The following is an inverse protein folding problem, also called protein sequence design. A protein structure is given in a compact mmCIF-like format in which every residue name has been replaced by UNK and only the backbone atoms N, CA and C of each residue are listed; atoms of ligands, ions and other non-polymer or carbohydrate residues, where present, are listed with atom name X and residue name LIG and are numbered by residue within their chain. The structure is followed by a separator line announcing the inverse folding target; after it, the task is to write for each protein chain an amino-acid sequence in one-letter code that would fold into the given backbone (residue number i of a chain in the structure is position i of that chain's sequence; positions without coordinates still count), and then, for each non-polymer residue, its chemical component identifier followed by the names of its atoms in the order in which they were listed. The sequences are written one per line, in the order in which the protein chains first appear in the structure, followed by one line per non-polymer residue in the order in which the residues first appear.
data_IF_299308790170
#
_entry.id   IF_299308790170
#
_cell.length_a   1.000
_cell.length_b   1.000
_cell.length_c   1.000
_cell.angle_alpha   90.00
_cell.angle_beta   90.00
_cell.angle_gamma   90.00
#
_symmetry.space_group_name_H-M   'P 1'
#
loop_
_entity.id
_entity.type
_entity.pdbx_description
1 polymer ?
#
# COMPACT_ATOMS: atom_id res chain seq x y z
N UNK A 1 11.80 -0.82 37.61
CA UNK A 1 12.57 -2.07 36.95
C UNK A 1 13.81 -1.75 37.11
N UNK A 2 15.14 -2.32 37.27
CA UNK A 2 16.53 -2.09 37.36
C UNK A 2 16.94 -1.63 36.09
N UNK A 3 18.01 -1.15 36.04
CA UNK A 3 18.88 -1.07 34.89
C UNK A 3 19.47 -2.38 34.01
N UNK A 4 20.00 -2.97 34.98
CA UNK A 4 20.07 -4.52 34.26
C UNK A 4 19.11 -5.10 33.70
N UNK A 5 17.52 -5.26 34.43
CA UNK A 5 16.55 -5.86 33.84
C UNK A 5 15.92 -5.45 32.21
N UNK A 6 16.03 -3.73 32.40
CA UNK A 6 16.07 -3.29 30.49
C UNK A 6 17.30 -3.71 30.19
N UNK A 7 18.28 -3.57 30.17
CA UNK A 7 19.64 -4.12 29.54
C UNK A 7 19.03 -5.78 28.49
N UNK A 8 18.80 -6.59 29.76
CA UNK A 8 18.58 -8.14 29.53
C UNK A 8 17.39 -7.83 28.51
N UNK A 9 16.47 -7.46 28.85
CA UNK A 9 15.07 -7.31 28.05
C UNK A 9 15.54 -6.78 26.59
N UNK A 10 16.01 -5.42 26.34
CA UNK A 10 16.65 -4.89 25.31
C UNK A 10 17.25 -5.72 24.50
N UNK A 11 18.19 -6.58 25.26
CA UNK A 11 19.29 -7.37 24.31
C UNK A 11 18.74 -8.50 23.85
N UNK A 12 17.49 -9.30 24.49
CA UNK A 12 16.29 -10.67 24.21
C UNK A 12 16.09 -9.87 22.58
N UNK A 13 15.20 -8.14 22.75
CA UNK A 13 14.04 -8.11 21.87
C UNK A 13 15.69 -8.15 20.75
N UNK A 14 16.53 -7.66 20.62
CA UNK A 14 17.18 -7.80 19.63
C UNK A 14 17.67 -8.91 19.02
N UNK A 15 18.17 -9.51 19.86
CA UNK A 15 18.58 -11.44 19.70
C UNK A 15 17.28 -11.67 18.74
N UNK A 16 16.28 -11.93 19.11
CA UNK A 16 15.15 -12.45 18.68
C UNK A 16 14.47 -12.07 17.44
N UNK A 17 14.93 -10.41 17.41
CA UNK A 17 14.21 -10.11 15.54
C UNK A 17 15.34 -10.47 14.98
N UNK A 18 16.73 -10.22 15.32
CA UNK A 18 18.05 -10.67 14.32
C UNK A 18 17.54 -11.89 13.71
N UNK A 19 17.32 -12.90 14.63
CA UNK A 19 17.01 -14.56 14.30
C UNK A 19 15.97 -14.43 13.38
N UNK A 20 14.55 -13.80 14.19
CA UNK A 20 13.77 -14.24 12.99
C UNK A 20 14.04 -13.63 11.35
N UNK A 21 14.93 -12.05 11.48
CA UNK A 21 15.75 -11.53 9.74
C UNK A 21 16.36 -12.43 9.29
N UNK A 22 17.11 -12.69 10.14
CA UNK A 22 18.57 -13.88 9.49
C UNK A 22 18.07 -15.18 9.08
N UNK A 23 17.09 -15.66 10.21
CA UNK A 23 16.27 -17.30 9.66
C UNK A 23 14.51 -17.60 9.12
N UNK A 24 14.00 -16.65 8.90
CA UNK A 24 12.60 -16.42 8.16
C UNK A 24 13.06 -15.71 6.70
N UNK A 25 13.53 -14.34 7.00
CA UNK A 25 14.07 -13.61 5.71
C UNK A 25 13.00 -12.49 5.79
N UNK A 26 12.88 -11.92 4.18
CA UNK A 26 11.85 -11.36 3.92
C UNK A 26 10.16 -12.60 4.55
N UNK A 27 9.14 -11.15 4.45
CA UNK A 27 7.93 -11.91 5.01
C UNK A 27 6.63 -10.81 4.48
N UNK A 28 5.96 -10.66 3.45
CA UNK A 28 5.42 -10.04 3.45
C UNK A 28 4.37 -10.59 3.45
N UNK A 29 2.98 -9.15 4.04
CA UNK A 29 1.75 -9.54 5.06
C UNK A 29 1.22 -10.68 3.58
N UNK A 30 1.01 -11.74 4.96
CA UNK A 30 -0.05 -12.51 4.66
C UNK A 30 0.90 -13.98 3.74
N UNK A 31 2.15 -13.52 3.65
CA UNK A 31 2.93 -14.55 3.32
C UNK A 31 2.82 -15.65 4.32
N UNK A 32 4.08 -16.83 3.97
CA UNK A 32 3.90 -18.12 4.73
C UNK A 32 4.69 -18.12 5.70
N UNK A 33 6.07 -16.96 5.74
CA UNK A 33 7.07 -16.39 6.50
C UNK A 33 6.33 -15.66 7.54
N UNK A 34 5.53 -14.41 7.30
CA UNK A 34 4.63 -13.77 7.94
C UNK A 34 3.85 -14.99 8.93
N UNK A 35 3.36 -15.80 8.45
CA UNK A 35 2.73 -16.92 9.48
C UNK A 35 3.59 -17.56 10.42
N UNK A 36 4.59 -17.98 10.04
CA UNK A 36 5.76 -18.61 10.81
C UNK A 36 6.27 -17.50 11.56
N UNK A 37 6.62 -16.36 11.62
CA UNK A 37 6.66 -15.18 12.33
C UNK A 37 6.11 -15.07 13.36
N UNK A 38 4.46 -15.36 13.29
CA UNK A 38 3.39 -14.96 13.98
C UNK A 38 3.17 -15.79 14.57
N UNK A 39 3.45 -17.45 14.45
CA UNK A 39 3.54 -18.34 15.33
C UNK A 39 4.82 -18.27 16.20
N UNK A 40 5.45 -17.77 15.97
CA UNK A 40 6.96 -17.56 16.74
C UNK A 40 6.95 -16.70 17.81
N UNK A 41 5.92 -15.76 16.97
CA UNK A 41 5.69 -14.21 18.42
C UNK A 41 4.54 -14.89 19.53
N UNK A 42 3.75 -15.72 19.28
CA UNK A 42 2.43 -16.56 19.99
C UNK A 42 3.73 -17.15 21.29
N UNK A 43 4.54 -17.76 20.60
CA UNK A 43 4.79 -18.80 21.30
C UNK A 43 5.86 -18.33 22.12
N UNK A 44 6.60 -16.98 21.91
CA UNK A 44 7.38 -16.59 22.97
C UNK A 44 6.36 -15.76 23.75
N UNK A 45 5.17 -15.25 23.76
CA UNK A 45 4.46 -14.67 24.03
C UNK A 45 3.88 -15.35 24.68
N UNK A 46 4.05 -17.09 25.27
CA UNK A 46 3.34 -18.07 26.39
C UNK A 46 4.46 -17.73 27.52
N UNK A 47 5.51 -17.24 27.30
CA UNK A 47 6.35 -16.85 28.56
C UNK A 47 6.07 -15.90 29.63
N UNK A 48 5.40 -15.21 29.08
CA UNK A 48 5.46 -13.76 29.60
C UNK A 48 3.80 -12.94 29.68
N UNK A 49 2.87 -13.87 29.33
CA UNK A 49 1.55 -13.67 29.19
C UNK A 49 0.93 -14.99 29.61
N UNK A 50 0.02 -14.46 30.14
CA UNK A 50 -0.93 -15.21 30.39
C UNK A 50 -2.01 -16.33 30.04
N UNK A 51 -2.35 -15.37 28.74
CA UNK A 51 -2.60 -16.05 27.40
C UNK A 51 -2.37 -15.42 26.14
N UNK A 52 -2.16 -16.41 25.01
CA UNK A 52 -1.45 -15.86 23.76
C UNK A 52 -2.36 -16.62 22.91
N UNK A 53 -3.01 -16.01 21.67
CA UNK A 53 -3.64 -16.55 20.63
C UNK A 53 -2.86 -15.88 19.23
N UNK A 54 -3.42 -16.77 18.54
CA UNK A 54 -2.99 -16.46 17.09
C UNK A 54 -4.57 -15.95 16.56
N UNK A 55 -4.94 -14.56 15.99
CA UNK A 55 -5.49 -13.83 15.54
C UNK A 55 -5.88 -13.72 13.77
N UNK A 56 -7.02 -14.50 13.45
CA UNK A 56 -6.59 -14.70 12.17
C UNK A 56 -7.55 -13.22 11.49
N UNK A 57 -6.85 -12.66 10.45
CA UNK A 57 -7.70 -11.77 9.82
C UNK A 57 -7.65 -11.87 7.91
N UNK A 58 -8.28 -11.34 7.15
CA UNK A 58 -8.39 -11.39 5.77
C UNK A 58 -8.47 -9.86 5.30
N UNK A 59 -7.83 -10.13 4.57
CA UNK A 59 -6.99 -8.98 3.28
C UNK A 59 -6.53 -8.59 1.83
N UNK A 60 -6.31 -8.05 1.33
CA UNK A 60 -5.88 -8.38 -0.12
C UNK A 60 -4.64 -7.80 -0.47
N UNK A 61 -3.38 -7.93 0.25
CA UNK A 61 -2.21 -7.66 0.57
C UNK A 61 -1.91 -6.87 -1.55
N UNK A 62 -2.20 -7.48 -2.22
CA UNK A 62 -1.20 -7.00 -3.45
C UNK A 62 -2.30 -5.84 -4.03
N UNK A 63 -3.86 -5.43 -3.44
CA UNK A 63 -4.18 -4.32 -4.10
C UNK A 63 -3.31 -2.59 -3.77
N UNK A 64 -2.82 -2.47 -2.48
CA UNK A 64 -1.96 -1.01 -2.76
C UNK A 64 -1.10 -1.33 -3.81
N UNK A 65 -0.02 -2.54 -3.91
CA UNK A 65 1.01 -2.47 -5.22
C UNK A 65 0.36 -2.33 -6.54
N UNK A 66 -0.83 -3.10 -6.46
CA UNK A 66 -1.39 -3.84 -7.57
C UNK A 66 -2.20 -2.21 -8.33
N UNK A 67 -2.44 -1.48 -7.86
CA UNK A 67 -2.86 -0.22 -8.51
C UNK A 67 -1.75 0.43 -9.57
N UNK A 68 -0.72 0.49 -8.81
CA UNK A 68 0.43 0.88 -9.71
C UNK A 68 0.87 0.28 -11.10
N UNK A 69 0.18 -1.19 -10.82
CA UNK A 69 0.01 -1.95 -12.51
C UNK A 69 -1.07 -1.52 -13.02
N UNK A 70 -2.41 -1.39 -12.67
CA UNK A 70 -3.39 -1.62 -13.20
C UNK A 70 -3.75 0.63 -13.71
N UNK A 71 -3.44 1.42 -12.76
CA UNK A 71 -3.55 2.35 -13.12
C UNK A 71 -2.86 3.31 -14.76
N UNK A 72 -1.72 3.06 -14.59
CA UNK A 72 -0.85 2.75 -15.98
C UNK A 72 -1.38 2.78 -17.42
N UNK A 73 -2.12 1.15 -17.00
CA UNK A 73 -2.53 0.67 -17.86
C UNK A 73 -3.64 1.69 -18.34
N UNK A 74 -4.49 2.10 -17.41
CA UNK A 74 -5.65 3.06 -17.91
C UNK A 74 -5.62 4.21 -18.39
N UNK A 75 -4.38 4.79 -18.08
CA UNK A 75 -3.83 5.73 -18.64
C UNK A 75 -3.33 5.48 -20.23
N UNK A 76 -2.30 4.47 -20.50
CA UNK A 76 -2.11 4.41 -22.07
C UNK A 76 -3.36 4.01 -22.56
N UNK A 77 -4.28 3.56 -22.43
CA UNK A 77 -5.53 3.18 -22.88
C UNK A 77 -6.29 4.52 -23.01
N UNK A 78 -6.68 5.30 -22.21
CA UNK A 78 -6.50 6.71 -22.48
C UNK A 78 -6.15 7.39 -23.69
N UNK A 79 -4.96 7.70 -23.55
CA UNK A 79 -4.02 8.22 -24.44
C UNK A 79 -4.25 7.62 -26.22
N UNK A 80 -4.47 6.22 -26.04
CA UNK A 80 -4.58 6.05 -27.15
C UNK A 80 -6.55 6.20 -27.75
N UNK A 81 -7.17 6.43 -26.57
CA UNK A 81 -8.55 6.28 -27.39
C UNK A 81 -8.71 7.94 -27.99
N UNK A 82 -7.66 8.78 -27.18
CA UNK A 82 -7.85 10.33 -27.55
C UNK A 82 -7.24 10.08 -29.11
N UNK A 83 -6.21 9.70 -29.50
CA UNK A 83 -5.91 9.40 -30.75
C UNK A 83 -7.15 8.83 -31.72
N UNK A 84 -7.77 7.89 -31.21
CA UNK A 84 -9.24 7.22 -31.78
C UNK A 84 -10.37 8.63 -31.73
N UNK A 85 -9.85 9.80 -31.22
CA UNK A 85 -11.12 10.34 -31.36
C UNK A 85 -12.22 10.38 -30.05
N UNK A 86 -12.07 8.91 -29.27
CA UNK A 86 -13.15 9.01 -28.36
C UNK A 86 -12.73 9.55 -27.20
N UNK A 87 -12.66 11.19 -27.34
CA UNK A 87 -12.76 12.14 -26.21
C UNK A 87 -13.41 11.84 -24.79
N UNK A 88 -14.72 11.38 -25.00
CA UNK A 88 -15.23 11.40 -23.91
C UNK A 88 -14.97 10.05 -22.78
N UNK A 89 -14.99 9.30 -23.45
CA UNK A 89 -14.89 8.19 -22.98
C UNK A 89 -13.02 8.08 -22.15
N UNK A 90 -12.41 8.38 -22.97
CA UNK A 90 -10.89 8.88 -22.42
C UNK A 90 -11.06 10.16 -21.39
N UNK A 91 -11.12 10.92 -21.11
CA UNK A 91 -11.22 11.90 -19.92
C UNK A 91 -12.70 11.03 -19.17
N UNK A 92 -13.72 10.22 -19.13
CA UNK A 92 -13.89 8.86 -17.64
C UNK A 92 -12.83 8.21 -17.26
N UNK A 93 -11.85 7.72 -18.56
CA UNK A 93 -11.39 6.70 -17.98
C UNK A 93 -9.92 7.80 -17.35
N UNK A 94 -9.35 8.89 -17.46
CA UNK A 94 -8.58 9.79 -16.50
C UNK A 94 -9.29 9.79 -15.27
N UNK A 95 -10.51 10.22 -15.29
CA UNK A 95 -11.13 10.37 -13.85
C UNK A 95 -11.18 9.20 -13.16
N UNK A 96 -12.22 8.01 -13.55
CA UNK A 96 -12.01 6.91 -13.18
C UNK A 96 -10.90 6.42 -12.25
N UNK A 97 -9.08 6.22 -13.15
CA UNK A 97 -8.20 6.02 -12.99
C UNK A 97 -7.36 6.53 -11.83
N UNK A 98 -7.72 8.33 -11.84
CA UNK A 98 -7.63 9.32 -10.11
C UNK A 98 -8.23 8.77 -9.34
N UNK A 99 -9.59 8.64 -9.60
CA UNK A 99 -10.09 7.92 -8.24
C UNK A 99 -9.70 6.88 -7.47
N UNK A 100 -9.49 5.80 -8.69
CA UNK A 100 -8.62 4.61 -8.18
C UNK A 100 -7.30 4.75 -7.08
N UNK A 101 -6.27 5.10 -8.28
CA UNK A 101 -4.99 6.09 -7.55
C UNK A 101 -5.34 6.98 -5.84
N UNK A 102 -6.47 7.73 -5.95
CA UNK A 102 -6.33 8.65 -4.53
C UNK A 102 -7.12 7.59 -3.61
N UNK A 103 -7.94 6.41 -4.07
CA UNK A 103 -8.69 5.99 -2.84
C UNK A 103 -7.41 5.55 -2.17
N UNK A 104 -6.57 4.89 -3.22
CA UNK A 104 -5.65 3.29 -3.17
C UNK A 104 -4.21 4.08 -2.60
N UNK A 105 -3.76 5.33 -2.72
CA UNK A 105 -2.81 5.88 -2.63
C UNK A 105 -2.39 6.98 -1.43
N UNK A 106 -3.46 7.67 -1.76
CA UNK A 106 -3.86 9.40 -0.43
C UNK A 106 -4.78 8.42 0.39
N UNK A 107 -5.56 7.94 0.37
CA UNK A 107 -6.95 7.41 1.41
C UNK A 107 -6.58 5.92 1.92
N UNK A 108 -5.59 5.69 1.29
CA UNK A 108 -5.84 3.99 1.98
C UNK A 108 -7.04 3.27 1.82
N UNK A 109 -7.66 3.41 1.42
CA UNK A 109 -9.48 2.70 1.63
C UNK A 109 -9.10 1.77 0.60
N UNK A 110 -9.93 0.33 0.96
CA UNK A 110 -9.84 -0.57 0.68
C UNK A 110 -11.08 -0.89 -0.87
N UNK A 111 -11.49 0.32 -1.31
CA UNK A 111 -12.56 0.39 -2.11
C UNK A 111 -12.52 -0.47 -3.40
N UNK A 112 -11.77 -0.53 -3.93
CA UNK A 112 -11.40 -1.28 -5.15
C UNK A 112 -10.31 -2.77 -4.96
N UNK A 113 -10.37 -3.35 -3.69
CA UNK A 113 -9.60 -4.42 -2.94
C UNK A 113 -9.70 -5.66 -3.66
N UNK A 114 -11.26 -5.90 -3.83
CA UNK A 114 -12.37 -7.06 -4.61
C UNK A 114 -11.41 -7.20 -5.95
N UNK A 115 -11.11 -6.13 -6.33
CA UNK A 115 -9.78 -6.76 -8.03
C UNK A 115 -9.18 -7.82 -7.61
N UNK A 116 -8.46 -7.50 -6.33
CA UNK A 116 -7.38 -8.40 -5.72
C UNK A 116 -7.89 -9.75 -4.89
N UNK A 117 -7.37 -11.36 -4.90
CA UNK A 117 -7.03 -12.27 -4.23
C UNK A 117 -7.21 -11.56 -2.82
N UNK A 118 -7.95 -12.28 -2.19
CA UNK A 118 -8.09 -12.30 -0.23
C UNK A 118 -6.83 -13.50 -0.22
N UNK A 119 -6.37 -13.05 0.71
CA UNK A 119 -5.59 -13.87 2.49
C UNK A 119 -5.98 -13.65 3.19
N UNK A 120 -4.96 -14.39 3.79
CA UNK A 120 -5.56 -15.06 5.47
C UNK A 120 -4.28 -14.05 6.42
N UNK A 121 -4.11 -13.52 6.67
CA UNK A 121 -3.22 -13.02 7.92
C UNK A 121 -3.06 -13.47 9.22
N UNK A 122 -2.29 -13.40 10.07
CA UNK A 122 -2.04 -13.68 11.48
C UNK A 122 -1.59 -12.59 12.19
N UNK A 123 -2.46 -12.57 13.30
CA UNK A 123 -1.55 -11.66 14.75
C UNK A 123 -1.85 -12.54 15.70
N UNK A 124 -0.23 -12.18 16.31
CA UNK A 124 0.42 -12.97 17.68
C UNK A 124 -0.18 -11.62 18.57
N UNK A 125 -1.12 -12.41 19.36
CA UNK A 125 -1.95 -11.73 20.34
C UNK A 125 -1.44 -12.36 21.82
N UNK A 126 -0.82 -11.81 22.83
CA UNK A 126 -0.52 -11.68 24.21
C UNK A 126 -1.40 -10.95 24.85
N UNK A 127 -2.30 -11.84 26.41
CA UNK A 127 -2.76 -10.81 26.93
C UNK A 127 -2.20 -11.16 28.67
N UNK A 128 -1.89 -9.89 29.56
CA UNK A 128 -2.00 -10.45 30.81
C UNK A 128 -2.66 -9.43 31.51
N UNK A 129 -3.67 -10.35 32.40
CA UNK A 129 -4.77 -10.01 33.06
C UNK A 129 -4.31 -9.05 34.44
N UNK A 130 -5.18 -8.39 34.48
CA UNK A 130 -4.42 -7.37 36.35
C UNK A 130 -5.34 -8.52 36.73
N UNK A 131 -4.82 -8.91 38.08
CA UNK A 131 -4.97 -9.34 38.99
C UNK A 131 -6.13 -9.29 40.33
N UNK A 132 -6.65 -7.26 40.05
CA UNK A 132 -7.57 -6.93 40.31
C UNK A 132 -8.47 -6.70 39.47
N UNK A 133 -10.44 -5.98 39.70
CA UNK A 133 -10.68 -5.48 38.74
C UNK A 133 -10.23 -5.03 37.49
N UNK A 134 -10.68 -5.26 36.06
CA UNK A 134 -10.44 -3.98 35.63
C UNK A 134 -10.91 -3.04 35.27
N UNK A 135 -9.92 -1.87 35.76
CA UNK A 135 -10.04 -0.67 35.58
C UNK A 135 -9.58 0.10 33.91
N UNK A 136 -9.05 -0.12 33.08
CA UNK A 136 -8.33 0.06 31.98
C UNK A 136 -7.56 -1.00 31.03
N UNK A 137 -7.33 -1.00 30.10
CA UNK A 137 -6.55 -1.68 28.77
C UNK A 137 -5.37 -0.88 28.04
N UNK A 138 -4.32 -1.36 28.23
CA UNK A 138 -3.22 -1.10 27.63
C UNK A 138 -2.83 -1.55 26.16
N UNK A 139 -2.96 -1.15 25.31
CA UNK A 139 -2.83 -2.03 24.23
C UNK A 139 -1.10 -1.56 23.65
N UNK A 140 -0.49 -2.39 23.21
CA UNK A 140 0.97 -2.11 22.73
C UNK A 140 1.24 -2.98 21.37
N UNK A 141 1.14 -2.77 20.35
CA UNK A 141 1.00 -3.06 18.82
C UNK A 141 2.38 -2.28 18.17
N UNK A 142 2.50 -3.53 17.52
CA UNK A 142 3.95 -3.67 16.21
C UNK A 142 3.27 -4.81 15.08
N UNK A 143 3.83 -4.08 14.07
CA UNK A 143 3.98 -4.77 12.71
C UNK A 143 4.99 -5.79 12.82
N UNK A 144 4.78 -7.14 12.61
CA UNK A 144 5.62 -8.32 11.72
C UNK A 144 5.84 -8.72 10.94
N UNK A 145 5.44 -7.90 9.60
CA UNK A 145 5.18 -8.45 8.00
C UNK A 145 6.53 -7.49 7.84
N UNK A 146 7.12 -7.57 6.90
CA UNK A 146 8.00 -6.85 5.88
C UNK A 146 7.57 -6.39 4.81
N UNK A 147 7.76 -4.89 4.65
CA UNK A 147 7.51 -4.13 3.46
C UNK A 147 8.34 -4.44 2.05
N UNK A 148 7.42 -3.99 1.06
CA UNK A 148 8.35 -4.47 0.02
C UNK A 148 9.13 -3.26 -0.14
N UNK A 149 10.65 -3.11 -0.64
CA UNK A 149 11.30 -2.19 -1.37
C UNK A 149 11.26 -1.58 -2.50
N UNK A 150 11.07 -0.25 -2.59
CA UNK A 150 11.20 0.06 -3.68
C UNK A 150 12.11 0.75 -4.29
N UNK A 151 13.27 0.04 -5.04
CA UNK A 151 14.57 0.05 -5.52
C UNK A 151 15.24 1.63 -5.36
N UNK A 152 14.25 2.70 -6.33
CA UNK A 152 14.38 3.38 -6.51
C UNK A 152 14.61 4.20 -5.85
N UNK A 153 13.58 4.24 -4.74
CA UNK A 153 13.74 5.11 -3.18
C UNK A 153 14.74 4.65 -2.42
N UNK A 154 15.42 3.55 -2.64
CA UNK A 154 16.91 2.86 -2.03
C UNK A 154 18.14 3.83 -2.79
N UNK A 155 18.44 3.87 -3.83
CA UNK A 155 19.21 4.06 -4.85
C UNK A 155 19.62 5.87 -5.16
N UNK A 156 18.41 6.48 -5.10
CA UNK A 156 18.01 7.67 -5.58
C UNK A 156 17.21 8.53 -4.91
N UNK A 157 17.42 8.37 -3.53
CA UNK A 157 16.06 9.28 -2.42
C UNK A 157 15.88 10.51 -3.09
N UNK A 158 16.82 11.37 -3.52
CA UNK A 158 16.30 12.80 -4.15
C UNK A 158 15.45 12.97 -4.98
N UNK A 159 15.45 11.69 -6.31
CA UNK A 159 15.10 11.54 -7.27
C UNK A 159 13.61 11.20 -6.69
N UNK A 160 13.51 10.26 -6.28
CA UNK A 160 12.13 9.72 -5.90
C UNK A 160 10.91 10.52 -5.64
N UNK A 161 11.56 11.54 -4.83
CA UNK A 161 10.60 12.82 -4.59
C UNK A 161 10.07 13.31 -6.03
N UNK A 162 11.13 13.66 -6.51
CA UNK A 162 10.22 14.49 -8.05
C UNK A 162 9.47 13.39 -8.72
N UNK A 163 9.79 12.06 -8.45
CA UNK A 163 9.26 11.31 -9.47
C UNK A 163 7.96 10.80 -9.38
N UNK A 164 8.16 10.49 -7.55
CA UNK A 164 6.36 10.56 -7.06
C UNK A 164 5.56 11.72 -7.33
N UNK A 165 6.02 12.98 -7.46
CA UNK A 165 5.89 14.39 -7.14
C UNK A 165 5.09 14.43 -8.92
N UNK A 166 6.34 14.33 -9.72
CA UNK A 166 5.46 14.35 -11.43
C UNK A 166 4.68 13.22 -11.99
N UNK A 167 4.51 11.99 -11.23
CA UNK A 167 3.23 10.95 -10.89
C UNK A 167 2.27 11.80 -10.45
N UNK A 168 2.27 12.47 -9.41
CA UNK A 168 0.80 12.81 -8.79
C UNK A 168 0.86 14.35 -9.74
N UNK A 169 1.17 15.12 -9.99
CA UNK A 169 0.74 16.27 -11.40
C UNK A 169 0.59 15.77 -12.30
N UNK A 170 1.08 14.61 -13.50
CA UNK A 170 0.74 13.83 -14.48
C UNK A 170 -0.87 13.46 -14.10
N UNK A 171 -1.12 13.07 -12.87
CA UNK A 171 -2.19 12.26 -13.24
C UNK A 171 -3.51 13.45 -12.76
N UNK A 172 -3.18 14.56 -11.75
CA UNK A 172 -4.20 16.03 -12.29
C UNK A 172 -4.43 16.70 -13.35
N UNK A 173 -3.38 16.63 -13.68
CA UNK A 173 -2.86 17.32 -15.35
C UNK A 173 -4.15 16.30 -16.21
N UNK A 174 -4.02 15.24 -16.26
CA UNK A 174 -4.50 14.23 -17.00
C UNK A 174 -6.11 14.25 -17.12
N UNK A 175 -6.50 14.52 -16.26
CA UNK A 175 -8.32 14.91 -15.57
C UNK A 175 -8.56 16.60 -16.64
N UNK A 176 -7.90 17.55 -16.01
CA UNK A 176 -7.73 18.84 -16.65
C UNK A 176 -7.99 18.69 -18.08
N UNK A 177 -6.98 18.01 -18.82
CA UNK A 177 -6.28 17.77 -20.35
C UNK A 177 -7.17 16.84 -21.04
N UNK A 178 -8.11 15.78 -20.38
CA UNK A 178 -9.05 15.42 -20.73
C UNK A 178 -10.64 15.86 -20.88
N UNK A 179 -10.54 16.79 -20.07
CA UNK A 179 -12.25 17.21 -20.19
C UNK A 179 -11.99 18.93 -20.92
N UNK A 180 -10.78 19.27 -20.98
CA UNK A 180 -10.91 20.70 -22.02
C UNK A 180 -11.00 19.97 -23.22
N UNK A 181 -10.21 18.68 -23.40
CA UNK A 181 -10.43 18.09 -25.07
C UNK A 181 -11.64 17.60 -25.28
N UNK A 182 -12.43 17.35 -24.35
CA UNK A 182 -14.00 17.28 -24.44
C UNK A 182 -14.64 18.58 -25.03
N UNK A 183 -14.56 19.45 -24.22
CA UNK A 183 -14.99 21.04 -24.05
C UNK A 183 -14.31 21.14 -25.50
N UNK A 184 -13.40 21.32 -25.57
CA UNK A 184 -12.70 21.76 -26.81
C UNK A 184 -13.54 21.18 -27.95
N UNK A 185 -13.46 19.33 -28.32
CA UNK A 185 -13.85 19.09 -29.49
C UNK A 185 -15.75 19.87 -29.45
N UNK A 186 -16.34 19.79 -28.43
CA UNK A 186 -17.94 19.84 -28.42
C UNK A 186 -18.28 21.29 -28.47
N UNK A 187 -17.51 22.41 -27.83
CA UNK A 187 -18.07 23.57 -28.21
C UNK A 187 -17.62 24.61 -29.44
N UNK A 188 -16.39 23.73 -30.12
CA UNK A 188 -15.40 24.95 -30.70
C UNK A 188 -15.29 23.93 -31.99
N UNK A 189 -15.39 22.58 -32.42
CA UNK A 189 -15.34 21.89 -33.46
C UNK A 189 -14.27 21.75 -33.96
N UNK A 190 -13.30 22.21 -32.77
CA UNK A 190 -11.96 21.76 -33.43
C UNK A 190 -11.48 20.36 -32.59
N UNK A 191 -10.44 19.72 -33.51
CA UNK A 191 -10.20 18.68 -33.44
C UNK A 191 -8.51 19.03 -32.41
N UNK A 192 -8.68 18.49 -31.42
CA UNK A 192 -7.14 18.85 -31.19
C UNK A 192 -6.13 18.40 -31.63
N UNK A 193 -5.99 17.25 -32.24
CA UNK A 193 -5.21 16.31 -33.00
C UNK A 193 -4.87 17.05 -34.56
N UNK A 194 -5.94 17.97 -34.78
CA UNK A 194 -5.32 18.29 -35.97
C UNK A 194 -4.75 19.15 -36.56
N UNK A 195 -4.86 19.96 -35.32
CA UNK A 195 -3.94 21.44 -35.31
C UNK A 195 -2.33 21.09 -34.87
N UNK A 196 -1.97 19.78 -34.65
CA UNK A 196 -0.56 19.53 -34.51
C UNK A 196 0.00 18.62 -34.98
N UNK A 197 -0.56 17.95 -36.36
CA UNK A 197 -0.06 17.30 -37.24
C UNK A 197 0.04 17.67 -38.69
N UNK A 198 -1.16 18.80 -39.23
CA UNK A 198 -1.49 19.40 -40.30
C UNK A 198 -0.74 20.83 -40.24
N UNK A 199 0.16 21.17 -39.16
CA UNK A 199 0.34 22.84 -38.77
C UNK A 199 2.28 22.27 -39.11
N UNK A 200 2.57 21.16 -39.40
CA UNK A 200 4.25 20.73 -39.62
C UNK A 200 4.09 20.19 -40.76
#
# INVERSE_FOLDING_TARGET
MNTQTRTSATNFAFKITKTIIDSIGPRPSCSFESHITARILQFLYQAFCDSTRLHTFVTHPNAFLGFLTLVPWIYISCILLIFLKFYTIAALGFTIANIIATSQFIFYKGTFDFLYTPKTGYNAIGIINPKKELRQQVIISGHHDSAYEFRYMRTTPRLYRIRVASIILSMVLSVAIGWLTVLNFYCFGSDPLHRIFVAA
#
